data_IF_553639489751
#
_entry.id   IF_553639489751
#
_cell.length_a   1.000
_cell.length_b   1.000
_cell.length_c   1.000
_cell.angle_alpha   90.00
_cell.angle_beta   90.00
_cell.angle_gamma   90.00
#
_symmetry.space_group_name_H-M   'P 1'
#
loop_
_entity.id
_entity.type
_entity.pdbx_description
1 polymer ?
#
# COMPACT_ATOMS: atom_id res chain seq x y z
N UNK A 1 7.66 1.69 28.88
CA UNK A 1 7.95 2.61 27.54
C UNK A 1 9.10 2.11 26.95
N UNK A 2 9.89 1.41 27.72
CA UNK A 2 11.53 1.25 27.28
C UNK A 2 11.72 0.01 26.42
N UNK A 3 10.17 -1.04 26.63
CA UNK A 3 10.39 -2.15 25.21
C UNK A 3 10.22 -1.72 23.56
N UNK A 4 9.09 -0.10 23.54
CA UNK A 4 9.23 0.11 22.47
C UNK A 4 10.05 0.66 21.60
N UNK A 5 10.86 1.07 22.64
CA UNK A 5 12.26 1.57 21.45
C UNK A 5 13.36 0.72 21.72
N UNK A 6 13.66 -0.59 22.08
CA UNK A 6 14.06 -1.70 21.68
C UNK A 6 13.70 -2.56 20.28
N UNK A 7 12.19 -2.74 20.61
CA UNK A 7 12.18 -3.51 19.37
C UNK A 7 11.91 -2.55 18.26
N UNK A 8 11.39 -0.73 18.46
CA UNK A 8 11.47 -0.03 17.20
C UNK A 8 13.20 -0.27 16.47
N UNK A 9 13.99 -0.11 17.49
CA UNK A 9 15.54 -0.09 16.95
C UNK A 9 15.59 -1.56 16.25
N UNK A 10 15.24 -2.78 16.96
CA UNK A 10 15.98 -3.76 16.54
C UNK A 10 14.82 -4.12 14.76
N UNK A 11 13.90 -3.23 15.00
CA UNK A 11 13.00 -3.32 13.74
C UNK A 11 13.98 -2.39 12.98
N UNK A 12 14.18 -1.34 12.99
CA UNK A 12 14.60 -0.02 12.00
C UNK A 12 16.36 -0.79 11.66
N UNK A 13 16.76 -1.54 12.68
CA UNK A 13 18.24 -2.42 11.93
C UNK A 13 17.78 -3.88 11.00
N UNK A 14 16.83 -4.39 11.31
CA UNK A 14 16.12 -5.10 10.53
C UNK A 14 15.77 -4.29 9.04
N UNK A 15 14.89 -3.53 9.04
CA UNK A 15 14.67 -2.80 7.90
C UNK A 15 15.80 -1.91 6.95
N UNK A 16 16.50 -1.56 7.70
CA UNK A 16 18.23 -1.21 7.29
C UNK A 16 18.70 -2.57 6.26
N UNK A 17 19.12 -3.51 7.10
CA UNK A 17 19.37 -5.16 6.42
C UNK A 17 18.76 -4.92 4.71
N UNK A 18 17.16 -4.42 4.71
CA UNK A 18 16.83 -5.22 3.44
C UNK A 18 17.11 -3.94 2.39
N UNK A 19 18.01 -3.06 2.59
CA UNK A 19 18.04 -1.86 1.95
C UNK A 19 19.65 -2.54 1.40
N UNK A 20 20.13 -3.45 1.78
CA UNK A 20 21.76 -3.49 1.13
C UNK A 20 21.58 -5.03 0.99
N UNK A 21 21.24 -4.92 -0.53
CA UNK A 21 21.17 -5.90 -1.44
C UNK A 21 21.21 -5.81 -2.86
N UNK A 22 21.76 -4.54 -3.43
CA UNK A 22 22.46 -4.01 -4.75
C UNK A 22 23.31 -3.39 -4.36
N UNK A 23 24.64 -3.95 -4.88
CA UNK A 23 25.80 -3.68 -5.91
C UNK A 23 27.10 -3.94 -4.99
N UNK A 24 27.91 -4.60 -5.23
CA UNK A 24 29.24 -5.14 -5.43
C UNK A 24 30.36 -3.88 -6.01
N UNK A 25 31.47 -3.58 -5.38
CA UNK A 25 32.12 -2.78 -4.22
C UNK A 25 33.12 -2.01 -5.83
N UNK A 26 34.43 -1.78 -5.55
CA UNK A 26 35.03 -1.75 -4.52
C UNK A 26 35.88 -0.58 -3.64
N UNK A 27 35.79 -0.18 -2.07
CA UNK A 27 37.14 0.31 -1.51
C UNK A 27 37.26 1.87 -1.90
N UNK A 28 37.26 2.45 -0.76
CA UNK A 28 37.89 3.83 -0.33
C UNK A 28 37.80 4.38 1.15
N UNK A 29 38.66 4.70 1.99
CA UNK A 29 38.70 4.72 3.00
C UNK A 29 37.57 6.16 3.79
N UNK A 30 37.76 5.69 5.46
CA UNK A 30 37.69 6.47 5.68
C UNK A 30 37.04 8.02 6.43
N UNK A 31 35.54 7.85 7.28
CA UNK A 31 35.06 8.58 8.09
C UNK A 31 34.30 8.72 8.75
N UNK A 32 34.16 8.39 9.97
CA UNK A 32 33.25 8.32 10.98
C UNK A 32 32.19 9.26 10.95
N UNK A 33 30.79 9.34 10.85
CA UNK A 33 29.95 10.21 11.22
C UNK A 33 29.43 9.93 12.91
N UNK A 34 29.88 10.59 13.37
CA UNK A 34 28.70 10.70 14.77
C UNK A 34 28.37 11.40 14.82
N UNK A 35 26.65 10.78 14.87
CA UNK A 35 25.52 11.68 15.16
C UNK A 35 24.50 10.54 14.92
N UNK A 36 23.89 10.85 15.81
CA UNK A 36 22.29 9.47 16.05
C UNK A 36 21.34 10.34 15.65
N UNK A 37 21.45 10.99 14.35
CA UNK A 37 19.92 11.01 13.26
C UNK A 37 18.90 9.48 13.55
N UNK A 38 18.39 10.40 14.17
CA UNK A 38 16.96 9.38 14.44
C UNK A 38 16.23 9.39 12.94
N UNK A 39 16.05 8.58 11.93
CA UNK A 39 15.50 8.73 10.85
C UNK A 39 14.16 9.31 11.22
N UNK A 40 14.16 10.72 10.68
CA UNK A 40 13.06 11.31 10.13
C UNK A 40 11.33 10.22 10.29
N UNK A 41 10.92 10.05 11.77
CA UNK A 41 9.59 9.28 11.35
C UNK A 41 8.60 9.71 11.25
N UNK A 42 8.38 11.15 10.66
CA UNK A 42 7.81 12.31 10.32
C UNK A 42 6.01 11.58 9.55
N UNK A 43 6.48 10.48 8.90
CA UNK A 43 5.51 10.19 7.75
C UNK A 43 5.24 8.57 7.69
N UNK A 44 5.65 7.77 8.71
CA UNK A 44 4.73 6.50 9.04
C UNK A 44 3.83 6.35 9.78
N UNK A 45 2.91 5.39 9.43
CA UNK A 45 1.60 4.59 10.57
C UNK A 45 2.60 3.63 10.69
N UNK A 46 2.89 3.03 12.51
CA UNK A 46 3.32 2.02 12.94
C UNK A 46 2.85 1.68 13.87
N UNK A 47 2.34 0.02 13.56
CA UNK A 47 1.58 -0.56 14.80
C UNK A 47 2.53 -1.97 14.97
N UNK A 48 2.95 -2.46 16.64
CA UNK A 48 2.98 -4.00 17.00
C UNK A 48 1.98 -4.22 17.26
N UNK A 49 2.18 -5.92 16.43
CA UNK A 49 1.18 -6.75 16.88
C UNK A 49 1.01 -7.99 17.77
N UNK A 50 0.97 -8.51 18.66
CA UNK A 50 1.51 -10.18 18.74
C UNK A 50 1.01 -10.85 17.90
N UNK A 51 0.95 -12.85 18.28
CA UNK A 51 1.28 -13.18 17.27
C UNK A 51 -0.78 -13.83 16.70
N UNK A 52 -1.54 -13.54 18.18
CA UNK A 52 -2.84 -13.32 17.64
C UNK A 52 -3.44 -12.02 16.85
N UNK A 53 -2.80 -11.35 16.14
CA UNK A 53 -2.88 -10.21 15.39
C UNK A 53 -3.74 -9.02 16.11
N UNK A 54 -3.46 -8.71 17.51
CA UNK A 54 -3.99 -8.15 18.33
C UNK A 54 -3.12 -7.01 18.50
N UNK A 55 -3.40 -5.39 18.52
CA UNK A 55 -2.93 -4.19 18.38
C UNK A 55 -2.18 -4.45 19.91
N UNK A 56 -0.75 -4.71 20.21
CA UNK A 56 0.16 -4.06 21.55
C UNK A 56 0.57 -2.90 21.35
N UNK A 57 0.50 -1.97 20.69
CA UNK A 57 1.22 -0.85 20.73
C UNK A 57 1.07 0.17 19.00
N UNK A 58 0.93 1.18 18.79
CA UNK A 58 1.09 1.95 17.53
C UNK A 58 1.50 3.47 18.27
N UNK A 59 2.00 3.96 17.15
CA UNK A 59 2.74 5.62 17.41
C UNK A 59 1.30 6.48 16.78
N UNK A 60 1.82 7.85 17.15
CA UNK A 60 0.44 8.69 16.79
C UNK A 60 0.16 8.64 15.81
N UNK A 61 0.64 8.60 14.44
CA UNK A 61 0.36 8.56 13.18
C UNK A 61 -0.42 7.65 12.72
N UNK A 62 -0.43 6.05 13.41
CA UNK A 62 -1.40 5.14 13.35
C UNK A 62 -2.71 5.45 14.00
N UNK A 63 -3.09 6.57 15.35
CA UNK A 63 -4.05 6.60 15.92
C UNK A 63 -4.99 7.47 15.17
N UNK A 64 -4.22 8.88 14.48
CA UNK A 64 -4.30 9.80 13.43
C UNK A 64 -5.08 9.14 12.38
N UNK A 65 -4.42 8.02 11.97
CA UNK A 65 -4.82 7.28 10.57
C UNK A 65 -6.36 6.57 10.55
N UNK A 66 -6.84 6.29 11.96
CA UNK A 66 -7.36 4.81 12.02
C UNK A 66 -8.27 5.76 13.11
N UNK A 67 -8.13 7.32 13.59
CA UNK A 67 -9.39 8.42 14.04
C UNK A 67 -9.69 7.28 15.37
N UNK A 68 -9.06 6.79 16.07
CA UNK A 68 -8.71 6.47 17.30
C UNK A 68 -7.90 6.35 18.55
N UNK A 69 -8.20 6.67 19.34
CA UNK A 69 -7.25 6.80 20.73
C UNK A 69 -6.29 5.22 21.15
N UNK A 70 -5.68 5.48 21.25
CA UNK A 70 -4.58 4.26 22.12
C UNK A 70 -5.58 3.17 22.83
N UNK A 71 -6.68 3.76 23.59
CA UNK A 71 -7.59 3.39 24.69
C UNK A 71 -8.25 2.37 23.55
N UNK A 72 -9.15 2.86 22.70
CA UNK A 72 -9.64 2.19 21.59
C UNK A 72 -9.12 1.26 20.71
N UNK A 73 -7.92 1.50 20.28
CA UNK A 73 -7.34 0.61 19.18
C UNK A 73 -6.04 -0.46 19.63
N UNK A 74 -5.82 -0.30 20.76
CA UNK A 74 -5.18 -1.12 22.16
C UNK A 74 -5.61 -2.14 22.31
N UNK A 75 -5.51 -3.30 22.01
CA UNK A 75 -5.79 -4.50 22.17
C UNK A 75 -7.08 -4.90 21.47
N UNK A 76 -7.39 -4.41 20.11
CA UNK A 76 -8.16 -4.92 19.20
C UNK A 76 -7.89 -5.64 18.09
N UNK A 77 -8.30 -6.67 17.32
CA UNK A 77 -7.44 -7.05 16.21
C UNK A 77 -7.89 -5.97 15.36
N UNK A 78 -6.07 -6.40 14.61
CA UNK A 78 -5.83 -5.82 13.88
C UNK A 78 -6.86 -5.98 12.20
N UNK A 79 -7.89 -7.02 12.14
CA UNK A 79 -8.64 -7.26 11.77
C UNK A 79 -10.20 -6.25 11.57
N UNK A 80 -10.07 -6.32 12.60
CA UNK A 80 -11.27 -5.32 12.66
C UNK A 80 -10.97 -3.65 11.96
N UNK A 81 -9.59 -3.27 11.45
CA UNK A 81 -9.06 -2.10 11.22
C UNK A 81 -9.08 -1.60 10.14
N UNK A 82 -8.79 -3.05 9.86
CA UNK A 82 -9.23 -2.99 8.13
C UNK A 82 -10.18 -3.86 6.94
N UNK A 83 -10.52 -2.86 5.97
CA UNK A 83 -11.38 -3.22 5.46
C UNK A 83 -12.07 -4.65 4.74
N UNK A 84 -13.47 -4.96 5.23
CA UNK A 84 -13.86 -6.02 4.79
C UNK A 84 -13.36 -7.11 3.55
N UNK A 85 -13.34 -6.81 2.67
CA UNK A 85 -12.58 -6.58 1.52
C UNK A 85 -11.46 -7.23 1.34
N UNK A 86 -10.39 -7.18 2.14
CA UNK A 86 -9.02 -7.31 2.13
C UNK A 86 -8.87 -8.11 3.10
N UNK A 87 -9.59 -8.02 4.20
CA UNK A 87 -9.27 -9.47 5.43
C UNK A 87 -9.02 -10.96 4.77
N UNK A 88 -9.76 -11.87 4.08
CA UNK A 88 -9.18 -12.93 3.41
C UNK A 88 -7.85 -13.18 3.09
N UNK A 89 -7.53 -12.41 2.63
CA UNK A 89 -6.49 -12.43 1.08
C UNK A 89 -4.78 -11.75 2.89
N UNK A 90 -5.52 -10.95 3.28
CA UNK A 90 -3.97 -10.55 4.44
C UNK A 90 -3.73 -11.39 5.40
N UNK A 91 -4.80 -12.20 6.11
CA UNK A 91 -5.40 -13.03 7.25
C UNK A 91 -3.86 -14.52 6.69
N UNK A 92 -4.46 -14.62 5.82
CA UNK A 92 -3.48 -15.82 5.00
C UNK A 92 -1.74 -15.69 4.64
N UNK A 93 -1.20 -14.00 4.12
CA UNK A 93 -0.31 -13.43 4.96
C UNK A 93 0.30 -13.47 6.03
N UNK A 94 -0.23 -12.85 6.83
CA UNK A 94 -0.13 -13.27 8.46
C UNK A 94 0.08 -14.56 8.37
N UNK A 95 -0.36 -15.34 8.75
CA UNK A 95 -0.58 -16.51 8.55
C UNK A 95 0.99 -17.16 8.49
N UNK A 96 1.64 -17.29 7.42
CA UNK A 96 2.45 -17.47 6.19
C UNK A 96 3.69 -16.43 7.35
N UNK A 97 3.39 -15.09 7.74
CA UNK A 97 4.36 -14.65 8.59
C UNK A 97 4.33 -15.65 10.08
N UNK A 98 3.80 -15.72 10.78
CA UNK A 98 3.41 -16.54 12.25
C UNK A 98 3.76 -18.08 12.33
N UNK A 99 3.88 -18.71 11.00
CA UNK A 99 4.30 -19.95 11.15
C UNK A 99 5.68 -19.85 9.93
N UNK A 100 6.28 -18.89 10.12
CA UNK A 100 7.84 -18.83 9.64
C UNK A 100 7.87 -18.83 8.54
N UNK A 101 7.28 -19.01 7.41
CA UNK A 101 7.48 -19.24 6.16
C UNK A 101 8.21 -18.45 5.13
N UNK A 102 7.46 -16.91 5.65
CA UNK A 102 7.99 -15.63 5.39
C UNK A 102 8.12 -14.98 6.72
N UNK A 103 9.51 -13.79 6.52
CA UNK A 103 9.64 -13.28 7.29
C UNK A 103 9.24 -12.06 7.15
N UNK A 104 8.48 -11.71 5.86
CA UNK A 104 8.22 -10.01 5.65
C UNK A 104 7.19 -10.51 4.25
N UNK A 105 6.11 -9.38 4.10
CA UNK A 105 5.24 -9.58 3.44
C UNK A 105 5.35 -7.76 3.20
N UNK A 106 5.25 -7.48 1.66
CA UNK A 106 4.01 -6.32 1.45
C UNK A 106 3.01 -6.56 0.58
N UNK A 107 2.11 -5.86 0.92
CA UNK A 107 0.33 -6.19 0.25
C UNK A 107 -0.49 -4.28 0.15
N UNK A 108 -0.98 -4.29 -1.04
CA UNK A 108 -1.61 -3.07 -0.81
C UNK A 108 -2.99 -3.55 -0.04
N UNK A 109 -3.80 -2.46 0.96
CA UNK A 109 -4.44 -2.61 1.47
C UNK A 109 -5.68 -1.37 1.55
N UNK A 110 -7.06 -1.80 1.88
CA UNK A 110 -7.73 -0.93 1.93
C UNK A 110 -8.13 -0.67 2.65
N UNK A 111 -7.30 0.83 3.56
CA UNK A 111 -7.72 1.39 4.62
C UNK A 111 -8.74 2.10 4.86
N UNK A 112 -9.24 2.64 6.27
CA UNK A 112 -10.84 3.05 6.27
C UNK A 112 -10.01 4.50 6.86
N UNK A 113 -9.94 5.72 6.53
CA UNK A 113 -9.90 6.79 7.12
C UNK A 113 -10.54 7.88 8.35
N UNK A 114 -10.40 8.61 9.24
CA UNK A 114 -11.27 9.10 9.91
C UNK A 114 -12.77 9.13 9.08
N UNK A 115 -12.87 10.23 7.88
CA UNK A 115 -13.84 10.42 7.09
C UNK A 115 -14.56 9.22 6.93
N UNK A 116 -14.49 7.89 7.17
CA UNK A 116 -15.10 6.55 6.85
C UNK A 116 -14.50 6.55 5.42
N UNK A 117 -13.61 7.24 4.80
CA UNK A 117 -13.01 7.04 3.06
C UNK A 117 -12.15 6.09 2.96
N UNK A 118 -12.27 5.30 2.49
CA UNK A 118 -11.21 4.01 1.71
C UNK A 118 -10.01 4.58 0.88
N UNK A 119 -9.31 4.26 1.38
CA UNK A 119 -7.75 4.92 0.83
C UNK A 119 -7.24 3.41 0.78
N UNK A 120 -6.29 3.31 -0.41
CA UNK A 120 -5.51 2.27 -0.63
C UNK A 120 -3.53 2.53 -0.36
N UNK A 121 -2.94 1.91 0.94
CA UNK A 121 -1.60 1.96 0.95
C UNK A 121 -1.06 0.83 0.99
N UNK A 122 0.09 0.83 0.50
CA UNK A 122 1.14 -0.68 0.66
C UNK A 122 1.16 -0.51 2.27
N UNK A 123 0.70 -1.72 2.47
CA UNK A 123 1.12 -2.42 4.06
C UNK A 123 2.44 -3.39 4.01
N UNK A 124 3.11 -2.86 5.05
CA UNK A 124 4.56 -4.11 5.17
C UNK A 124 3.98 -4.26 6.90
N UNK A 125 4.38 -5.74 6.51
CA UNK A 125 4.46 -6.54 7.76
C UNK A 125 6.21 -7.03 7.85
N UNK A 126 6.24 -7.25 8.89
CA UNK A 126 7.67 -8.03 9.38
C UNK A 126 7.10 -8.69 10.67
N UNK A 127 8.04 -10.48 10.77
CA UNK A 127 8.01 -10.50 11.98
C UNK A 127 9.45 -10.39 12.41
N UNK A 128 9.30 -9.90 13.88
CA UNK A 128 10.18 -9.45 14.49
C UNK A 128 10.67 -10.49 15.74
N UNK A 129 11.59 -10.93 15.99
CA UNK A 129 12.09 -11.75 17.56
C UNK A 129 11.87 -10.64 18.56
N UNK A 130 11.58 -10.62 19.45
CA UNK A 130 11.92 -9.49 20.48
C UNK A 130 13.48 -10.66 21.50
N UNK A 131 14.06 -9.49 22.28
CA UNK A 131 14.91 -10.34 23.02
C UNK A 131 14.91 -11.36 24.61
N UNK A 132 13.69 -11.33 25.02
CA UNK A 132 13.00 -13.06 25.44
C UNK A 132 12.80 -13.97 24.23
N UNK A 133 13.38 -15.26 25.10
CA UNK A 133 12.98 -16.12 24.45
C UNK A 133 11.15 -16.36 23.95
N UNK A 134 10.86 -16.91 22.51
CA UNK A 134 9.67 -16.78 22.45
C UNK A 134 8.91 -15.56 21.94
N UNK A 135 9.33 -13.88 22.38
CA UNK A 135 8.65 -13.52 22.01
C UNK A 135 8.13 -12.82 20.31
N UNK A 136 7.84 -13.41 19.48
CA UNK A 136 7.23 -13.04 18.16
C UNK A 136 6.46 -12.16 18.22
N UNK A 137 6.56 -10.49 17.85
CA UNK A 137 5.95 -9.20 17.87
C UNK A 137 5.92 -9.06 16.12
N UNK A 138 4.84 -8.70 15.56
CA UNK A 138 4.15 -8.53 14.23
C UNK A 138 4.67 -6.95 13.79
N UNK A 139 5.59 -6.66 12.86
CA UNK A 139 5.54 -4.90 12.98
C UNK A 139 4.39 -4.50 12.03
N UNK A 140 3.92 -4.11 11.70
CA UNK A 140 2.75 -3.10 10.88
C UNK A 140 3.42 -2.12 10.63
N UNK A 141 3.30 -1.64 9.02
CA UNK A 141 3.67 -0.61 8.88
C UNK A 141 3.70 -0.01 7.46
N UNK A 142 2.73 1.21 7.81
CA UNK A 142 2.07 1.90 6.30
C UNK A 142 2.39 3.51 6.07
N UNK A 143 2.68 4.18 4.92
CA UNK A 143 2.76 4.91 4.66
C UNK A 143 1.62 6.25 5.56
N UNK A 144 2.11 7.31 6.32
CA UNK A 144 0.89 8.07 7.10
C UNK A 144 0.19 8.75 5.73
N UNK A 145 -0.54 9.16 5.81
CA UNK A 145 -2.30 9.65 4.97
C UNK A 145 -2.41 11.10 5.77
N UNK A 146 -1.61 11.82 5.76
CA UNK A 146 -1.91 13.10 6.26
C UNK A 146 -3.44 13.56 5.46
N UNK A 147 -4.03 13.76 6.36
CA UNK A 147 -5.28 14.28 5.93
C UNK A 147 -5.97 14.55 4.44
N UNK A 148 -6.38 13.77 3.96
CA UNK A 148 -7.03 14.08 2.35
C UNK A 148 -6.34 14.55 0.89
N UNK A 149 -5.55 15.21 1.44
CA UNK A 149 -4.64 15.93 0.31
C UNK A 149 -2.77 15.01 0.07
N UNK A 150 -2.27 14.30 1.11
CA UNK A 150 -1.55 13.75 1.27
C UNK A 150 -1.59 12.28 0.53
N UNK A 151 -2.47 11.62 0.74
CA UNK A 151 -2.51 10.60 0.52
C UNK A 151 -2.86 9.91 -0.56
N UNK A 152 -2.40 10.68 -2.26
CA UNK A 152 -2.37 10.06 -3.20
C UNK A 152 -0.58 9.03 -3.58
N UNK A 153 -1.17 8.05 -2.69
CA UNK A 153 -0.52 6.76 -3.56
C UNK A 153 1.21 7.11 -3.67
N UNK A 154 1.97 6.54 -3.31
CA UNK A 154 3.61 6.10 -3.23
C UNK A 154 3.83 5.08 -4.20
N UNK A 155 3.10 5.44 -5.27
CA UNK A 155 3.33 5.26 -6.59
C UNK A 155 3.53 6.24 -7.31
N UNK A 156 5.08 6.51 -7.19
CA UNK A 156 5.48 7.65 -8.08
C UNK A 156 4.38 8.52 -9.09
N UNK A 157 4.44 9.97 -9.15
CA UNK A 157 3.46 10.48 -9.87
C UNK A 157 3.38 10.34 -11.21
N UNK A 158 3.79 9.45 -11.89
CA UNK A 158 3.89 9.38 -13.20
C UNK A 158 2.91 9.57 -13.44
N UNK A 159 2.37 10.66 -14.41
CA UNK A 159 1.17 10.60 -15.25
C UNK A 159 1.92 10.05 -16.34
N UNK A 160 0.67 8.34 -16.19
CA UNK A 160 1.06 7.16 -16.82
C UNK A 160 -0.22 6.79 -18.14
N UNK A 161 -1.42 7.59 -18.16
CA UNK A 161 -2.29 7.61 -18.89
C UNK A 161 -2.04 8.78 -19.76
N UNK A 162 -2.34 8.26 -21.04
CA UNK A 162 -3.01 9.72 -21.85
C UNK A 162 -4.42 9.99 -21.51
N UNK A 163 -4.70 11.53 -21.72
CA UNK A 163 -6.54 11.85 -21.57
C UNK A 163 -7.28 10.99 -22.49
N UNK A 164 -6.93 10.55 -23.47
CA UNK A 164 -7.77 8.69 -24.30
C UNK A 164 -7.35 7.94 -23.72
N UNK A 165 -6.40 7.61 -23.30
CA UNK A 165 -6.56 6.02 -22.55
C UNK A 165 -7.19 6.52 -21.16
N UNK A 166 -6.99 7.10 -20.51
CA UNK A 166 -8.45 7.66 -19.23
C UNK A 166 -10.17 7.16 -20.00
N UNK A 167 -10.08 7.55 -20.34
CA UNK A 167 -11.28 7.78 -21.12
C UNK A 167 -12.02 6.36 -21.60
N UNK A 168 -10.86 5.66 -22.37
CA UNK A 168 -11.23 4.24 -22.82
C UNK A 168 -11.39 3.66 -21.61
N UNK A 169 -10.22 3.73 -20.42
CA UNK A 169 -10.61 2.85 -19.81
C UNK A 169 -11.94 3.12 -18.57
N UNK A 170 -11.79 4.42 -18.48
CA UNK A 170 -13.70 4.88 -17.96
C UNK A 170 -14.70 4.30 -18.49
N UNK A 171 -14.67 3.98 -19.84
CA UNK A 171 -15.32 3.15 -21.22
C UNK A 171 -15.48 1.99 -20.49
N UNK A 172 -14.42 1.37 -20.85
CA UNK A 172 -14.76 -0.03 -20.25
C UNK A 172 -14.72 -0.33 -18.82
N UNK A 173 -14.67 0.37 -17.93
CA UNK A 173 -14.72 0.41 -16.72
C UNK A 173 -16.36 0.19 -16.51
N UNK A 174 -17.00 1.41 -17.23
CA UNK A 174 -18.66 0.84 -17.39
C UNK A 174 -19.46 0.48 -18.02
N UNK A 175 -18.44 -0.45 -18.81
CA UNK A 175 -19.15 -1.88 -19.01
C UNK A 175 -19.65 -1.31 -21.21
N UNK A 176 -18.64 -0.13 -21.26
CA UNK A 176 -18.92 0.08 -22.58
C UNK A 176 -18.33 -0.82 -23.32
N UNK A 177 -18.58 -1.35 -24.61
CA UNK A 177 -18.58 -2.05 -25.18
C UNK A 177 -17.89 -1.32 -26.63
N UNK A 178 -16.65 -2.04 -27.11
CA UNK A 178 -15.93 -1.27 -28.28
C UNK A 178 -16.30 -0.38 -29.66
N UNK A 179 -17.69 -1.06 -29.96
CA UNK A 179 -18.33 -0.16 -30.87
C UNK A 179 -18.92 1.52 -30.82
N UNK A 180 -19.96 1.42 -29.31
CA UNK A 180 -20.27 2.59 -28.91
C UNK A 180 -18.99 3.44 -28.52
N UNK A 181 -17.98 2.93 -27.68
CA UNK A 181 -16.78 3.39 -27.35
C UNK A 181 -16.44 4.31 -28.32
N UNK A 182 -15.97 3.15 -29.43
CA UNK A 182 -15.20 4.43 -30.54
C UNK A 182 -16.16 5.12 -30.91
N UNK A 183 -17.75 5.40 -31.34
CA UNK A 183 -18.47 6.10 -31.40
C UNK A 183 -18.34 7.81 -30.70
N UNK A 184 -18.44 7.41 -29.18
CA UNK A 184 -17.96 8.42 -28.06
C UNK A 184 -16.94 8.98 -28.21
N UNK A 185 -16.19 8.64 -28.14
CA UNK A 185 -14.42 9.20 -28.67
C UNK A 185 -13.82 9.66 -29.53
N UNK A 186 -14.68 9.51 -30.70
CA UNK A 186 -14.38 9.85 -32.07
C UNK A 186 -13.41 9.11 -32.87
N UNK A 187 -13.51 7.73 -32.36
CA UNK A 187 -12.35 6.82 -33.04
C UNK A 187 -12.67 5.66 -33.78
N UNK A 188 -11.97 4.85 -34.53
CA UNK A 188 -12.21 4.01 -35.04
C UNK A 188 -12.81 3.10 -34.57
N UNK A 189 -13.05 1.33 -34.82
CA UNK A 189 -13.21 0.51 -33.90
C UNK A 189 -11.83 -0.10 -33.39
N UNK A 190 -10.54 -0.30 -34.54
CA UNK A 190 -9.52 -0.46 -34.76
C UNK A 190 -8.56 0.39 -33.63
N UNK A 191 -8.82 1.97 -33.69
CA UNK A 191 -8.40 2.85 -32.80
C UNK A 191 -8.65 2.24 -31.63
N UNK A 192 -9.74 2.30 -31.08
CA UNK A 192 -9.72 1.72 -29.74
C UNK A 192 -9.52 0.41 -29.12
N UNK A 193 -8.93 -0.70 -29.85
CA UNK A 193 -8.71 -1.84 -29.65
C UNK A 193 -7.04 -1.39 -29.55
N UNK A 194 -6.63 -0.43 -30.10
CA UNK A 194 -5.19 -0.71 -30.15
C UNK A 194 -4.46 0.28 -28.58
N UNK A 195 -5.57 1.12 -28.42
CA UNK A 195 -5.77 2.01 -26.87
C UNK A 195 -5.61 0.83 -26.07
N UNK A 196 -6.79 -0.48 -26.08
CA UNK A 196 -7.35 -0.97 -25.45
C UNK A 196 -6.03 -1.85 -24.80
N UNK A 197 -5.00 -3.06 -26.04
CA UNK A 197 -3.72 -3.64 -26.00
C UNK A 197 -2.37 -2.87 -25.35
N UNK A 198 -2.26 -1.42 -25.47
CA UNK A 198 -1.89 -0.19 -24.63
C UNK A 198 -1.81 -0.14 -23.35
N UNK A 199 -2.93 -0.26 -22.95
CA UNK A 199 -3.78 -0.27 -21.90
C UNK A 199 -3.26 -1.75 -21.13
N UNK A 200 -3.27 -2.46 -21.59
CA UNK A 200 -3.05 -4.27 -21.23
C UNK A 200 -1.71 -4.67 -20.96
N UNK A 201 -1.10 -3.50 -22.17
CA UNK A 201 0.88 -3.77 -21.42
C UNK A 201 1.13 -3.06 -20.78
N UNK A 202 0.83 -1.70 -20.64
CA UNK A 202 1.09 -0.89 -19.54
C UNK A 202 0.68 -1.26 -18.34
N UNK A 203 -0.56 -1.72 -18.23
CA UNK A 203 -0.58 -2.59 -17.02
C UNK A 203 -0.45 -3.64 -16.58
N UNK A 204 0.35 -4.44 -17.48
CA UNK A 204 1.04 -5.98 -17.85
C UNK A 204 -0.18 -6.92 -17.22
N UNK A 205 -1.32 -6.95 -18.03
CA UNK A 205 -2.68 -7.88 -17.58
C UNK A 205 -3.33 -8.62 -19.13
N UNK A 206 -3.34 -9.81 -18.90
CA UNK A 206 -3.87 -10.38 -20.12
C UNK A 206 -4.98 -10.36 -20.96
N UNK A 207 -6.00 -9.86 -20.17
CA UNK A 207 -7.71 -9.30 -20.75
C UNK A 207 -8.30 -7.79 -20.05
N UNK A 208 -9.41 -7.47 -20.63
CA UNK A 208 -10.18 -6.29 -20.37
C UNK A 208 -10.91 -6.14 -18.61
N UNK A 209 -11.19 -7.70 -18.32
CA UNK A 209 -11.47 -7.54 -16.64
C UNK A 209 -10.04 -7.37 -15.61
N UNK A 210 -9.01 -8.39 -16.13
CA UNK A 210 -8.41 -7.79 -15.69
C UNK A 210 -7.63 -6.58 -15.62
N UNK A 211 -7.94 -5.51 -16.74
CA UNK A 211 -7.05 -4.59 -16.71
C UNK A 211 -8.34 -3.27 -15.86
N UNK A 212 -9.67 -3.62 -15.68
CA UNK A 212 -10.41 -3.20 -14.88
C UNK A 212 -10.01 -3.30 -13.08
N UNK A 213 -10.15 -4.36 -12.81
CA UNK A 213 -9.38 -5.26 -11.97
C UNK A 213 -8.38 -4.53 -11.23
N UNK A 214 -7.33 -4.71 -12.17
CA UNK A 214 -5.51 -4.14 -11.84
C UNK A 214 -6.02 -2.62 -11.58
N UNK A 215 -6.86 -1.90 -12.82
CA UNK A 215 -6.98 -0.18 -12.48
C UNK A 215 -7.30 0.47 -11.15
N UNK A 216 -8.59 -0.42 -10.79
CA UNK A 216 -9.10 -0.79 -8.93
C UNK A 216 -7.95 -0.71 -7.60
N UNK A 217 -6.88 -1.85 -8.48
CA UNK A 217 -6.16 -2.32 -7.39
C UNK A 217 -5.64 -1.35 -7.14
N UNK A 218 -4.62 -0.69 -8.32
CA UNK A 218 -3.73 0.22 -8.63
C UNK A 218 -3.82 1.96 -8.16
N UNK A 219 -5.20 1.78 -7.22
CA UNK A 219 -5.98 3.56 -7.52
C UNK A 219 -6.22 4.20 -8.45
N UNK A 220 -5.40 3.49 -10.17
CA UNK A 220 -6.24 4.35 -11.17
C UNK A 220 -7.62 4.90 -11.30
N UNK A 221 -8.47 3.96 -11.21
CA UNK A 221 -9.88 4.30 -10.94
C UNK A 221 -10.35 4.11 -9.50
N UNK A 222 -11.42 5.70 -9.43
CA UNK A 222 -12.10 6.27 -7.97
C UNK A 222 -13.20 4.75 -7.53
N UNK A 223 -12.51 4.76 -6.13
CA UNK A 223 -13.44 3.30 -5.84
C UNK A 223 -15.00 3.87 -5.34
N UNK A 224 -15.78 3.86 -5.50
CA UNK A 224 -17.56 3.95 -5.05
C UNK A 224 -17.88 5.18 -6.03
N UNK A 225 -17.19 5.19 -7.14
CA UNK A 225 -17.98 6.36 -8.00
C UNK A 225 -18.48 5.50 -9.16
N UNK A 226 -19.73 6.05 -9.46
CA UNK A 226 -19.86 5.59 -10.76
C UNK A 226 -21.15 6.75 -11.36
N UNK A 227 -20.61 6.99 -12.55
CA UNK A 227 -19.70 6.03 -13.39
C UNK A 227 -18.62 6.20 -13.11
N UNK A 228 -17.70 5.00 -13.34
CA UNK A 228 -16.55 4.94 -12.98
C UNK A 228 -15.59 5.94 -13.58
N UNK A 229 -14.74 6.29 -12.75
CA UNK A 229 -14.15 7.42 -12.76
C UNK A 229 -12.23 7.31 -12.97
N UNK A 230 -11.50 8.12 -13.78
CA UNK A 230 -9.66 8.21 -13.58
C UNK A 230 -9.38 9.54 -12.70
N UNK A 231 -8.30 8.74 -11.46
CA UNK A 231 -8.15 9.51 -10.52
C UNK A 231 -7.28 10.43 -11.53
N UNK A 232 -7.48 11.87 -11.51
CA UNK A 232 -6.64 12.69 -12.69
C UNK A 232 -5.18 13.23 -12.25
N UNK A 233 -4.40 12.49 -11.25
CA UNK A 233 -2.98 12.15 -11.06
C UNK A 233 -2.58 11.38 -12.22
N UNK A 234 -3.47 10.27 -12.75
CA UNK A 234 -3.01 9.23 -13.63
C UNK A 234 -2.88 9.81 -14.80
N UNK A 235 -3.20 11.26 -15.49
CA UNK A 235 -3.39 11.53 -16.38
C UNK A 235 -2.58 12.92 -17.09
N UNK A 236 -1.94 12.54 -17.96
CA UNK A 236 -0.82 13.30 -19.45
C UNK A 236 -1.32 14.70 -19.00
#
# INVERSE_FOLDING_TARGET
MKGFHLLLNSVLASVDSARVISQDGPEGQAGYPDARTQPDQSGLCLASLDTSLTIQQANQEFFRQFDGSSEELCGRSFRDVVHPSVRQPLMRQFSHLIEGKHQRFVTPVIAVGADDSPFTVPLTAVSVRGGLPDTTAILVMMPATRGAEGARVVAGRKKILSEMDARILEGIAAGVSTIPLASRLYLSRQGVEYHVTCLLRKLKVPNRAALVSRAYSMGVLKVGTWPPKVVEDFVK
#
